data_IF_847368734303
#
_entry.id   IF_847368734303
#
_cell.length_a   1.000
_cell.length_b   1.000
_cell.length_c   1.000
_cell.angle_alpha   90.00
_cell.angle_beta   90.00
_cell.angle_gamma   90.00
#
_symmetry.space_group_name_H-M   'P 1'
#
loop_
_entity.id
_entity.type
_entity.pdbx_description
1 polymer ?
#
# COMPACT_ATOMS: atom_id res chain seq x y z
N UNK A 1 -39.20 25.40 -35.88
CA UNK A 1 -39.89 23.71 -36.19
C UNK A 1 -39.65 23.61 -37.47
N UNK A 2 -38.60 23.35 -38.06
CA UNK A 2 -37.59 22.71 -39.37
C UNK A 2 -38.75 21.37 -39.73
N UNK A 3 -39.43 20.87 -39.94
CA UNK A 3 -39.26 19.42 -40.55
C UNK A 3 -39.44 19.63 -42.15
N UNK A 4 -38.18 18.60 -42.18
CA UNK A 4 -37.68 17.83 -43.17
C UNK A 4 -38.26 16.46 -43.83
N UNK A 5 -39.15 16.85 -44.82
CA UNK A 5 -39.94 15.93 -45.36
C UNK A 5 -39.12 14.95 -46.51
N UNK A 6 -38.35 14.28 -45.89
CA UNK A 6 -37.55 12.90 -46.82
C UNK A 6 -38.43 12.34 -48.02
N UNK A 7 -38.44 12.28 -49.38
CA UNK A 7 -39.38 11.19 -49.71
C UNK A 7 -38.57 10.08 -49.29
N UNK A 8 -40.19 9.12 -49.15
CA UNK A 8 -40.06 7.63 -49.56
C UNK A 8 -39.35 7.02 -47.65
N UNK A 9 -38.83 7.76 -47.16
CA UNK A 9 -38.54 6.69 -45.47
C UNK A 9 -39.36 6.71 -44.48
N UNK A 10 -40.02 5.72 -44.33
CA UNK A 10 -40.41 5.22 -43.22
C UNK A 10 -39.73 5.81 -41.58
N UNK A 11 -40.12 6.61 -41.01
CA UNK A 11 -39.64 7.43 -39.93
C UNK A 11 -39.77 5.93 -38.88
N UNK A 12 -38.41 5.28 -38.97
CA UNK A 12 -37.85 3.87 -38.12
C UNK A 12 -37.95 5.35 -36.81
N UNK A 13 -38.82 4.85 -35.30
CA UNK A 13 -38.62 5.49 -34.29
C UNK A 13 -37.13 5.21 -34.08
N UNK A 14 -36.59 6.04 -33.55
CA UNK A 14 -35.24 5.91 -33.25
C UNK A 14 -35.07 5.01 -31.91
N UNK A 15 -34.79 3.84 -31.39
CA UNK A 15 -34.71 2.81 -30.21
C UNK A 15 -33.35 3.22 -29.89
N UNK A 16 -33.27 4.63 -29.43
CA UNK A 16 -31.84 4.46 -28.44
C UNK A 16 -32.71 4.30 -27.08
N UNK A 17 -33.82 4.26 -26.37
CA UNK A 17 -33.79 3.70 -25.35
C UNK A 17 -33.27 2.37 -25.23
N UNK A 18 -33.31 1.56 -26.09
CA UNK A 18 -32.58 0.51 -25.85
C UNK A 18 -30.93 0.22 -25.55
N UNK A 19 -30.44 0.91 -26.57
CA UNK A 19 -29.00 0.94 -26.75
C UNK A 19 -28.15 1.85 -25.86
N UNK A 20 -29.11 2.62 -24.81
CA UNK A 20 -28.88 3.41 -23.65
C UNK A 20 -29.06 2.40 -22.61
N UNK A 21 -29.97 1.59 -22.47
CA UNK A 21 -30.00 0.49 -21.48
C UNK A 21 -29.26 -0.56 -21.67
N UNK A 22 -28.61 -0.84 -22.94
CA UNK A 22 -27.20 -1.36 -23.28
C UNK A 22 -26.43 -1.52 -22.33
N UNK A 23 -26.31 0.19 -22.71
CA UNK A 23 -24.82 0.58 -21.82
C UNK A 23 -24.96 0.88 -20.38
N UNK A 24 -26.34 1.10 -19.84
CA UNK A 24 -26.62 1.37 -18.26
C UNK A 24 -26.50 -0.15 -17.84
N UNK A 25 -26.75 -1.18 -18.65
CA UNK A 25 -26.24 -2.20 -18.10
C UNK A 25 -24.89 -3.25 -17.99
N UNK A 26 -24.15 -2.26 -19.24
CA UNK A 26 -22.53 -2.92 -18.89
C UNK A 26 -21.58 -1.84 -18.20
N UNK A 27 -22.74 -1.28 -17.40
CA UNK A 27 -22.11 0.00 -16.72
C UNK A 27 -22.39 -0.40 -15.01
N UNK A 28 -23.43 -1.34 -15.19
CA UNK A 28 -23.57 -2.49 -13.79
C UNK A 28 -22.79 -3.20 -13.74
N UNK A 29 -22.50 -3.98 -14.83
CA UNK A 29 -21.14 -4.93 -14.96
C UNK A 29 -19.65 -4.53 -14.54
N UNK A 30 -19.77 -3.46 -14.75
CA UNK A 30 -18.18 -2.41 -14.32
C UNK A 30 -17.87 -2.61 -12.23
N UNK A 31 -19.30 -2.66 -11.75
CA UNK A 31 -19.18 -3.10 -10.25
C UNK A 31 -18.71 -4.10 -10.14
N UNK A 32 -18.55 -5.56 -10.93
CA UNK A 32 -18.46 -6.46 -10.21
C UNK A 32 -17.02 -6.79 -10.78
N UNK A 33 -16.26 -6.22 -10.59
CA UNK A 33 -14.58 -6.15 -10.80
C UNK A 33 -14.20 -7.09 -9.10
N UNK A 34 -13.35 -8.23 -9.52
CA UNK A 34 -12.83 -8.47 -8.06
C UNK A 34 -11.75 -7.55 -7.37
N UNK A 35 -11.58 -7.35 -6.77
CA UNK A 35 -10.69 -6.39 -5.78
C UNK A 35 -10.14 -7.56 -4.73
N UNK A 36 -9.07 -7.71 -4.28
CA UNK A 36 -7.96 -8.03 -3.32
C UNK A 36 -8.01 -6.34 -2.77
N UNK A 37 -7.84 -6.31 -0.94
CA UNK A 37 -7.53 -5.84 -0.01
C UNK A 37 -6.81 -6.40 0.81
N UNK A 38 -5.22 -5.83 1.28
CA UNK A 38 -4.15 -6.22 1.79
C UNK A 38 -4.41 -4.92 3.20
N UNK A 39 -5.20 -4.83 4.49
CA UNK A 39 -5.16 -4.28 5.34
C UNK A 39 -3.56 -3.49 5.58
N UNK A 40 -2.56 -4.31 5.34
CA UNK A 40 -1.64 -3.64 5.74
C UNK A 40 -0.27 -4.01 4.64
N UNK A 41 -0.44 -3.46 3.28
CA UNK A 41 0.40 -3.31 2.58
C UNK A 41 1.75 -3.22 2.34
N UNK A 42 1.91 -2.45 3.28
CA UNK A 42 3.14 -1.65 3.40
C UNK A 42 3.22 -1.87 5.22
N UNK A 43 4.62 -1.86 5.19
CA UNK A 43 5.45 -2.44 6.42
C UNK A 43 6.37 -2.23 6.37
N UNK A 44 6.99 -2.14 8.38
CA UNK A 44 8.62 -1.88 8.16
C UNK A 44 8.72 -2.73 9.41
N UNK A 45 10.13 -3.17 8.94
CA UNK A 45 10.80 -3.76 10.03
C UNK A 45 12.34 -2.63 10.27
N UNK A 46 12.78 -2.48 11.99
CA UNK A 46 13.99 -2.08 11.84
C UNK A 46 15.41 -3.07 11.99
N UNK A 47 16.12 -2.61 11.43
CA UNK A 47 17.66 -3.25 10.76
C UNK A 47 18.81 -2.82 11.81
N UNK A 48 19.76 -3.33 12.21
CA UNK A 48 21.19 -2.81 12.20
C UNK A 48 22.18 -2.52 11.55
N UNK A 49 22.76 -1.76 11.50
CA UNK A 49 23.75 -1.06 10.25
C UNK A 49 24.29 -1.45 9.30
N UNK A 50 24.59 -3.15 9.58
CA UNK A 50 24.16 -4.21 8.29
C UNK A 50 23.30 -4.51 7.53
N UNK A 51 22.01 -4.20 8.23
CA UNK A 51 20.65 -4.74 7.02
C UNK A 51 19.62 -5.77 7.73
N UNK A 52 20.91 -6.05 9.16
CA UNK A 52 20.14 -7.44 9.61
C UNK A 52 19.17 -6.95 10.99
N UNK A 53 17.43 -7.59 10.44
CA UNK A 53 16.23 -7.33 11.41
C UNK A 53 16.48 -7.61 12.85
N UNK A 54 16.54 -7.06 13.76
CA UNK A 54 16.79 -6.07 15.05
C UNK A 54 15.26 -6.43 15.74
N UNK A 55 14.10 -6.10 14.99
CA UNK A 55 12.86 -5.53 15.55
C UNK A 55 11.68 -5.64 14.52
N UNK A 56 10.96 -5.59 15.36
CA UNK A 56 8.97 -5.69 14.05
C UNK A 56 8.72 -7.16 13.64
N UNK A 57 9.69 -7.89 14.23
CA UNK A 57 8.41 -9.16 13.81
C UNK A 57 7.76 -10.19 15.11
N UNK A 58 6.70 -10.56 14.78
CA UNK A 58 5.91 -11.16 13.34
C UNK A 58 5.20 -9.72 12.94
N UNK A 59 5.40 -9.70 11.38
CA UNK A 59 4.23 -8.98 10.50
C UNK A 59 3.10 -9.75 10.50
N UNK A 60 1.93 -9.07 10.31
CA UNK A 60 0.96 -9.35 10.11
C UNK A 60 0.21 -9.09 9.28
N UNK A 61 -0.75 -9.47 8.23
CA UNK A 61 -1.78 -8.68 7.23
C UNK A 61 -3.20 -9.75 6.79
N UNK A 62 -3.96 -8.66 7.09
CA UNK A 62 -5.00 -9.44 6.82
C UNK A 62 -5.69 -9.17 5.07
N UNK A 63 -5.77 -10.11 4.53
CA UNK A 63 -6.28 -10.43 2.78
C UNK A 63 -7.94 -10.61 2.63
N UNK A 64 -8.70 -9.65 2.23
CA UNK A 64 -10.13 -10.21 1.55
C UNK A 64 -10.31 -9.65 0.28
N UNK A 65 -11.06 -10.37 -0.18
CA UNK A 65 -11.46 -10.36 -1.76
C UNK A 65 -13.16 -9.85 -1.52
N UNK A 66 -13.34 -8.98 -2.79
CA UNK A 66 -14.59 -9.02 -2.85
C UNK A 66 -15.23 -9.00 -3.95
N UNK A 67 -16.30 -8.93 -4.70
CA UNK A 67 -16.96 -8.96 -5.99
C UNK A 67 -17.75 -7.46 -6.04
N UNK A 68 -17.56 -6.62 -6.45
CA UNK A 68 -18.07 -5.19 -5.34
C UNK A 68 -17.83 -4.58 -4.02
N UNK A 69 -19.21 -4.74 -3.44
CA UNK A 69 -19.70 -4.51 -2.58
C UNK A 69 -19.23 -6.06 -1.07
N UNK A 70 -19.67 -7.21 -2.17
CA UNK A 70 -19.90 -8.52 -1.58
C UNK A 70 -18.46 -8.83 -1.01
N UNK A 71 -18.18 -9.31 0.35
CA UNK A 71 -16.85 -9.96 0.49
C UNK A 71 -17.38 -11.66 0.07
N UNK A 72 -16.00 -12.37 -0.25
CA UNK A 72 -15.80 -13.56 -0.52
C UNK A 72 -15.23 -14.76 -0.21
N UNK A 73 -15.60 -15.35 -0.18
CA UNK A 73 -14.93 -16.76 0.79
C UNK A 73 -13.40 -17.39 -0.16
N UNK A 74 -12.39 -16.95 0.55
CA UNK A 74 -11.26 -17.74 -0.31
C UNK A 74 -10.90 -18.73 -0.63
N UNK A 75 -10.82 -19.62 -1.93
CA UNK A 75 -11.11 -20.72 -2.11
C UNK A 75 -9.29 -21.44 -2.11
N UNK A 76 -8.43 -20.66 -2.25
CA UNK A 76 -7.55 -20.96 -1.96
C UNK A 76 -6.03 -19.28 -1.45
N UNK A 77 -5.21 -19.19 -0.44
CA UNK A 77 -4.89 -18.40 -0.16
C UNK A 77 -3.06 -18.92 -0.43
N UNK A 78 -1.92 -18.41 -1.19
CA UNK A 78 -1.04 -18.50 -0.92
C UNK A 78 0.68 -17.76 -1.06
N UNK A 79 1.05 -17.71 -0.05
CA UNK A 79 2.29 -16.86 -0.21
C UNK A 79 3.50 -17.62 -1.00
N UNK A 80 4.29 -16.44 -1.28
CA UNK A 80 5.37 -17.18 -2.46
C UNK A 80 6.51 -16.32 -1.82
N UNK A 81 7.68 -16.41 -0.64
CA UNK A 81 8.54 -15.47 -0.22
C UNK A 81 9.39 -15.87 -0.88
N UNK A 82 10.14 -14.50 -1.24
CA UNK A 82 11.70 -14.56 -1.29
C UNK A 82 12.47 -15.19 -0.83
N UNK A 83 13.95 -15.72 -1.12
CA UNK A 83 14.68 -16.91 -0.01
C UNK A 83 15.32 -15.28 0.78
N UNK A 84 15.41 -16.12 2.13
CA UNK A 84 15.61 -15.84 3.50
C UNK A 84 14.51 -15.38 4.02
N UNK A 85 13.18 -14.93 3.06
CA UNK A 85 12.18 -14.95 4.08
C UNK A 85 10.79 -15.93 4.54
N UNK A 86 10.80 -16.25 5.60
CA UNK A 86 9.66 -16.96 5.92
C UNK A 86 8.38 -16.34 6.59
N UNK A 87 7.31 -17.03 5.59
CA UNK A 87 5.84 -16.29 5.43
C UNK A 87 4.88 -17.61 5.71
N UNK A 88 4.08 -17.64 6.16
CA UNK A 88 2.69 -18.11 5.92
C UNK A 88 1.14 -17.64 5.80
N UNK A 89 0.37 -18.41 5.39
CA UNK A 89 -1.00 -17.58 5.02
C UNK A 89 -2.00 -19.15 6.07
N UNK A 90 -3.35 -18.14 6.72
CA UNK A 90 -4.12 -19.05 6.80
C UNK A 90 -5.49 -18.62 5.68
N UNK A 91 -5.58 -19.43 5.21
CA UNK A 91 -7.02 -19.40 4.36
C UNK A 91 -8.58 -19.11 4.70
N UNK A 92 -8.51 -19.45 6.13
CA UNK A 92 -9.95 -19.12 6.78
C UNK A 92 -10.32 -17.68 7.19
N UNK A 93 -8.91 -17.17 7.97
CA UNK A 93 -9.04 -15.76 8.68
C UNK A 93 -8.20 -14.88 7.71
N UNK A 94 -7.88 -15.51 6.67
CA UNK A 94 -6.94 -14.63 5.40
C UNK A 94 -5.79 -14.00 5.67
N UNK A 95 -5.60 -13.97 7.02
CA UNK A 95 -4.05 -13.64 7.71
C UNK A 95 -2.76 -14.27 7.21
N UNK A 96 -1.93 -13.55 7.14
CA UNK A 96 -0.79 -13.88 6.24
C UNK A 96 0.28 -13.47 7.28
N UNK A 97 1.33 -14.00 7.85
CA UNK A 97 2.41 -13.79 9.14
C UNK A 97 3.44 -14.14 8.39
N UNK A 98 4.68 -12.85 8.52
CA UNK A 98 5.20 -13.19 8.56
C UNK A 98 6.83 -13.71 9.78
N UNK A 99 7.52 -14.11 9.49
CA UNK A 99 7.93 -14.73 11.03
C UNK A 99 9.44 -14.18 10.78
N UNK A 100 9.96 -14.69 9.89
CA UNK A 100 11.68 -14.28 9.89
C UNK A 100 11.77 -13.60 8.71
N UNK A 101 12.96 -12.74 8.32
CA UNK A 101 13.00 -12.42 7.32
C UNK A 101 15.02 -12.66 7.87
N UNK A 102 15.89 -13.29 7.20
CA UNK A 102 16.96 -13.63 7.43
C UNK A 102 17.92 -12.61 6.24
N UNK A 103 19.20 -12.47 6.28
CA UNK A 103 20.43 -11.62 5.52
C UNK A 103 19.89 -11.51 4.26
N UNK A 104 18.84 -10.57 3.67
CA UNK A 104 18.62 -10.28 2.47
C UNK A 104 19.13 -8.85 2.46
N UNK A 105 20.32 -8.20 1.05
CA UNK A 105 20.99 -7.18 0.71
C UNK A 105 20.10 -6.20 0.42
N UNK A 106 18.44 -6.78 0.23
CA UNK A 106 16.92 -5.54 -0.46
C UNK A 106 16.96 -4.72 0.70
N UNK A 107 16.84 -3.08 0.81
CA UNK A 107 15.47 -2.62 1.46
C UNK A 107 14.53 -2.15 1.60
N UNK A 108 14.04 -3.17 0.30
CA UNK A 108 12.55 -3.32 -0.25
C UNK A 108 12.45 -4.74 -0.21
N UNK A 109 11.45 -5.57 0.58
CA UNK A 109 11.08 -7.09 0.45
C UNK A 109 9.72 -6.85 -0.32
N UNK A 110 9.29 -7.83 -1.53
CA UNK A 110 8.10 -7.48 -1.54
C UNK A 110 7.62 -9.47 -1.75
N UNK A 111 6.58 -9.58 -1.28
CA UNK A 111 5.89 -10.88 -0.86
C UNK A 111 5.16 -11.17 -1.78
N UNK A 112 5.01 -12.26 -2.95
CA UNK A 112 3.43 -12.15 -3.98
C UNK A 112 2.53 -13.12 -2.81
N UNK A 113 1.28 -12.56 -3.14
CA UNK A 113 0.47 -13.25 -2.44
C UNK A 113 -0.85 -13.81 -3.47
N UNK A 114 -0.91 -15.17 -3.37
CA UNK A 114 -1.98 -15.11 -4.69
C UNK A 114 -3.50 -15.41 -3.68
N UNK A 115 -4.52 -15.47 -4.04
CA UNK A 115 -5.57 -15.88 -4.10
C UNK A 115 -6.73 -16.36 -5.02
N UNK A 116 -7.10 -16.72 -4.26
CA UNK A 116 -8.85 -17.77 -5.05
C UNK A 116 -10.00 -17.77 -4.67
N UNK A 117 -10.86 -17.23 -5.88
CA UNK A 117 -12.60 -17.68 -5.31
C UNK A 117 -12.76 -18.31 -6.57
N UNK A 118 -14.05 -18.88 -5.86
CA UNK A 118 -15.26 -19.36 -7.09
C UNK A 118 -16.69 -18.34 -6.90
N UNK A 119 -16.83 -17.54 -7.61
CA UNK A 119 -18.21 -16.97 -8.23
C UNK A 119 -18.66 -17.48 -9.24
N UNK A 120 -20.13 -17.53 -9.12
CA UNK A 120 -21.10 -17.97 -9.73
C UNK A 120 -20.47 -19.34 -10.58
N UNK A 121 -19.82 -20.08 -10.13
CA UNK A 121 -18.78 -21.59 -11.18
C UNK A 121 -17.76 -20.65 -11.72
N UNK A 122 -17.48 -19.75 -11.75
CA UNK A 122 -15.88 -19.49 -12.48
C UNK A 122 -14.76 -18.90 -11.48
N UNK A 123 -13.68 -19.69 -11.56
CA UNK A 123 -12.24 -19.57 -10.26
C UNK A 123 -12.11 -18.11 -11.19
N UNK A 124 -11.83 -17.29 -10.34
CA UNK A 124 -11.19 -15.74 -9.82
C UNK A 124 -10.06 -16.20 -9.53
N UNK A 125 -8.62 -15.46 -9.68
CA UNK A 125 -7.33 -15.48 -9.24
C UNK A 125 -7.03 -14.23 -9.37
N UNK A 126 -6.40 -13.82 -8.70
CA UNK A 126 -5.76 -12.86 -8.25
C UNK A 126 -4.22 -12.55 -7.08
N UNK A 127 -3.53 -12.10 -7.64
CA UNK A 127 -1.89 -11.18 -6.88
C UNK A 127 -2.42 -10.21 -7.10
N UNK A 128 -1.37 -9.82 -5.31
CA UNK A 128 -1.10 -9.04 -4.39
C UNK A 128 0.16 -9.29 -3.85
N UNK A 129 0.73 -7.63 -3.51
CA UNK A 129 2.22 -8.14 -2.56
C UNK A 129 2.04 -7.49 -1.11
N UNK A 130 2.36 -8.14 -0.39
CA UNK A 130 3.16 -7.49 0.81
C UNK A 130 4.24 -6.60 0.73
N UNK A 131 4.09 -5.69 0.99
CA UNK A 131 5.74 -5.39 0.89
C UNK A 131 6.52 -4.53 1.93
N UNK A 132 7.21 -5.13 2.39
CA UNK A 132 8.06 -4.79 3.82
C UNK A 132 9.41 -3.70 3.40
N UNK A 133 9.65 -2.69 4.33
CA UNK A 133 10.65 -1.96 4.17
C UNK A 133 11.20 -2.14 5.26
N UNK A 134 12.74 -2.21 5.28
CA UNK A 134 14.05 -2.03 6.12
C UNK A 134 14.59 -0.84 6.51
N UNK A 135 14.44 -0.37 7.65
CA UNK A 135 15.00 0.92 7.95
C UNK A 135 15.89 0.56 8.85
N UNK A 136 16.81 1.07 8.19
CA UNK A 136 18.54 1.15 9.39
C UNK A 136 18.18 2.39 10.00
N UNK A 137 19.05 1.78 11.32
CA UNK A 137 19.37 3.16 12.26
C UNK A 137 19.82 4.41 11.41
N UNK A 138 20.00 5.94 11.47
CA UNK A 138 20.11 6.78 11.01
C UNK A 138 21.70 6.72 11.02
N UNK A 139 23.28 7.20 10.81
CA UNK A 139 24.32 6.84 10.95
C UNK A 139 24.40 8.09 12.28
N UNK A 140 25.42 7.43 13.06
CA UNK A 140 25.53 8.50 14.68
C UNK A 140 26.28 9.77 14.11
N UNK A 141 25.30 10.48 14.34
CA UNK A 141 25.67 12.15 14.01
C UNK A 141 26.82 11.89 14.42
N UNK A 142 28.05 11.92 13.40
CA UNK A 142 29.51 13.05 14.30
C UNK A 142 29.06 13.82 15.33
N UNK A 143 30.10 13.96 16.52
CA UNK A 143 29.65 14.36 17.62
C UNK A 143 29.58 15.99 17.60
N UNK A 144 27.80 15.77 18.08
CA UNK A 144 27.89 17.57 17.72
C UNK A 144 28.85 18.24 18.60
N UNK A 145 29.74 19.03 17.60
CA UNK A 145 30.83 19.92 18.21
C UNK A 145 30.19 21.06 18.96
N UNK A 146 29.84 21.36 20.06
CA UNK A 146 29.01 22.43 20.90
C UNK A 146 29.99 23.39 21.16
N UNK A 147 29.98 24.53 20.20
CA UNK A 147 30.53 25.66 20.15
C UNK A 147 30.26 26.43 21.31
N UNK A 148 30.38 26.73 22.80
CA UNK A 148 30.46 27.05 23.48
C UNK A 148 30.86 28.76 23.41
N UNK A 149 30.74 30.18 23.66
CA UNK A 149 31.63 30.98 23.13
C UNK A 149 31.28 31.28 24.86
N UNK A 150 32.91 31.15 24.98
CA UNK A 150 32.59 31.92 27.09
C UNK A 150 33.07 33.42 26.66
N UNK A 151 32.93 34.42 26.81
CA UNK A 151 32.87 35.46 26.92
C UNK A 151 34.18 35.82 27.54
N UNK A 152 35.51 36.54 26.77
CA UNK A 152 36.78 36.16 27.45
C UNK A 152 36.40 37.66 28.84
N UNK A 153 34.89 37.73 29.02
CA UNK A 153 34.91 39.08 30.18
C UNK A 153 33.45 38.94 30.90
N UNK A 154 32.99 38.57 31.77
CA UNK A 154 31.89 38.04 32.64
C UNK A 154 31.33 39.87 32.50
N UNK A 155 31.79 40.38 32.66
CA UNK A 155 31.45 42.17 33.07
C UNK A 155 32.66 43.17 32.31
N UNK A 156 31.76 44.18 31.75
CA UNK A 156 31.99 45.25 31.35
C UNK A 156 31.78 46.13 32.61
N UNK A 157 33.40 46.63 33.41
CA UNK A 157 32.87 47.48 34.27
C UNK A 157 33.20 49.17 33.33
N UNK A 158 32.36 49.69 33.79
CA UNK A 158 32.04 51.26 33.26
C UNK A 158 31.97 52.02 34.01
N UNK A 159 32.48 53.27 34.62
CA UNK A 159 32.65 54.13 35.13
C UNK A 159 31.36 54.92 35.10
N UNK A 160 31.17 56.02 35.83
CA UNK A 160 30.05 56.71 36.10
C UNK A 160 29.83 57.44 34.98
N UNK A 161 30.94 57.51 34.18
CA UNK A 161 30.89 58.77 32.89
C UNK A 161 30.88 57.56 31.43
N UNK A 162 30.85 55.89 31.67
CA UNK A 162 30.26 55.36 30.53
C UNK A 162 31.53 54.84 29.88
N UNK A 163 32.36 55.43 29.86
CA UNK A 163 33.75 54.66 29.68
C UNK A 163 34.19 53.13 30.06
N UNK A 164 34.61 52.14 29.34
CA UNK A 164 35.30 50.86 29.93
C UNK A 164 36.93 51.17 29.68
N UNK A 165 37.02 50.64 30.91
CA UNK A 165 38.59 50.47 31.80
C UNK A 165 39.34 49.07 30.18
#
# INVERSE_FOLDING_TARGET
MCQRKFRGGRWRAYTGPSLWAKYGKDGLDGLGSIVLDLDNEIQSVATDSLGNVVGGLPLNATLSMYYGTVQLNLSSLTVRPPEGVVATADRQSGIITVTSIANTTDTTIRIPIDASTVYNNELMERTTYLTINKIKPGADGEDAILYSLMPSVDAIHVDKKGVSD
#
